data_IF_294582756967
#
_entry.id   IF_294582756967
#
_cell.length_a   1.000
_cell.length_b   1.000
_cell.length_c   1.000
_cell.angle_alpha   90.00
_cell.angle_beta   90.00
_cell.angle_gamma   90.00
#
_symmetry.space_group_name_H-M   'P 1'
#
loop_
_entity.id
_entity.type
_entity.pdbx_description
1 polymer ?
#
# COMPACT_ATOMS: atom_id res chain seq x y z
N UNK A 1 5.07 20.47 20.66
CA UNK A 1 5.25 19.87 19.90
C UNK A 1 3.79 19.19 19.41
N UNK A 2 3.44 19.31 18.15
CA UNK A 2 2.14 18.50 17.80
C UNK A 2 2.27 17.22 17.21
N UNK A 3 2.18 16.56 18.70
CA UNK A 3 1.89 14.85 17.83
C UNK A 3 1.28 14.42 16.42
N UNK A 4 1.52 13.68 15.52
CA UNK A 4 1.03 13.65 14.23
C UNK A 4 -0.34 12.71 14.78
N UNK A 5 -1.13 13.55 14.27
CA UNK A 5 -2.65 13.12 14.74
C UNK A 5 -2.97 11.41 13.58
N UNK A 6 -3.69 10.68 13.96
CA UNK A 6 -3.72 9.74 12.89
C UNK A 6 -4.63 9.71 11.28
N UNK A 7 -4.83 9.65 10.35
CA UNK A 7 -5.22 9.79 9.43
C UNK A 7 -6.43 8.13 9.67
N UNK A 8 -7.85 9.01 9.52
CA UNK A 8 -8.79 7.92 9.93
C UNK A 8 -10.12 8.11 8.76
N UNK A 9 -10.30 6.54 8.70
CA UNK A 9 -11.36 7.26 7.77
C UNK A 9 -12.61 8.27 7.51
N UNK A 10 -12.84 8.72 8.97
CA UNK A 10 -13.37 10.29 8.98
C UNK A 10 -12.89 11.64 8.56
N UNK A 11 -11.44 11.31 8.47
CA UNK A 11 -10.26 12.22 8.12
C UNK A 11 -10.24 12.68 6.50
N UNK A 12 -10.35 11.23 6.01
CA UNK A 12 -10.49 11.77 4.74
C UNK A 12 -11.61 11.94 3.76
N UNK A 13 -11.75 12.21 2.97
CA UNK A 13 -12.93 12.94 2.00
C UNK A 13 -13.33 12.10 1.60
N UNK A 14 -12.89 10.91 0.97
CA UNK A 14 -13.81 9.83 0.32
C UNK A 14 -12.85 8.37 0.40
N UNK A 15 -13.22 7.64 0.80
CA UNK A 15 -13.30 6.35 0.98
C UNK A 15 -14.36 5.32 0.65
N UNK A 16 -14.04 4.37 -0.77
CA UNK A 16 -15.28 3.36 -1.05
C UNK A 16 -14.67 1.77 -0.40
N UNK A 17 -15.19 1.33 0.51
CA UNK A 17 -15.16 0.04 0.57
C UNK A 17 -14.59 -0.94 -0.62
N UNK A 18 -13.95 -2.17 -0.39
CA UNK A 18 -14.06 -3.25 -2.05
C UNK A 18 -15.51 -3.03 -1.87
N UNK A 19 -15.83 -3.61 -3.49
CA UNK A 19 -17.06 -4.79 -3.56
C UNK A 19 -16.79 -5.71 -4.03
N UNK A 20 -15.38 -6.23 -4.75
CA UNK A 20 -15.60 -7.90 -4.70
C UNK A 20 -14.17 -7.92 -3.94
N UNK A 21 -14.14 -8.04 -2.55
CA UNK A 21 -12.86 -8.80 -1.68
C UNK A 21 -12.64 -9.93 -2.52
N UNK A 22 -10.95 -10.23 -2.72
CA UNK A 22 -10.82 -11.47 -2.83
C UNK A 22 -9.46 -12.00 -1.90
N UNK A 23 -9.32 -12.89 -0.79
CA UNK A 23 -8.35 -13.15 -0.06
C UNK A 23 -6.82 -13.34 -0.89
N UNK A 24 -5.41 -12.53 -0.70
CA UNK A 24 -4.66 -12.62 -1.29
C UNK A 24 -3.92 -14.00 -0.69
N UNK A 25 -3.48 -14.54 -1.77
CA UNK A 25 -2.86 -15.89 -1.86
C UNK A 25 -1.05 -15.77 -1.17
N UNK A 26 -0.27 -14.59 -1.71
CA UNK A 26 1.14 -14.37 -1.26
C UNK A 26 0.89 -13.26 -0.42
N UNK A 27 1.71 -13.67 0.71
CA UNK A 27 1.18 -12.01 1.70
C UNK A 27 3.06 -11.76 1.98
N UNK A 28 3.45 -10.79 2.45
CA UNK A 28 4.23 -10.09 2.72
C UNK A 28 5.01 -10.39 3.63
N UNK A 29 6.39 -11.52 3.86
CA UNK A 29 6.70 -12.29 5.54
C UNK A 29 7.92 -10.77 5.74
N UNK A 30 7.76 -9.70 5.29
CA UNK A 30 8.28 -8.20 6.33
C UNK A 30 7.64 -8.45 7.44
N UNK A 31 8.75 -8.41 8.76
CA UNK A 31 8.46 -8.00 10.17
C UNK A 31 8.36 -6.53 10.18
N UNK A 32 7.68 -5.53 10.90
CA UNK A 32 8.11 -4.65 11.26
C UNK A 32 8.23 -4.67 12.63
N UNK A 33 9.00 -3.53 13.13
CA UNK A 33 9.47 -3.39 14.69
C UNK A 33 7.94 -2.71 15.29
N UNK A 34 7.87 -2.70 16.43
CA UNK A 34 7.11 -2.27 17.18
C UNK A 34 6.80 -0.75 17.09
N UNK A 35 7.73 0.12 16.81
CA UNK A 35 8.48 1.79 16.35
C UNK A 35 7.76 1.85 15.07
N UNK A 36 8.44 0.81 14.29
CA UNK A 36 7.38 1.03 12.31
C UNK A 36 5.65 1.15 12.07
N UNK A 37 5.36 -0.20 13.05
CA UNK A 37 3.83 -0.26 13.65
C UNK A 37 3.46 0.64 14.21
N UNK A 38 4.07 1.74 14.81
CA UNK A 38 3.41 3.06 15.29
C UNK A 38 3.16 3.87 14.37
N UNK A 39 4.06 3.89 13.84
CA UNK A 39 4.10 5.17 12.57
C UNK A 39 3.05 4.38 11.19
N UNK A 40 3.02 2.89 11.40
CA UNK A 40 1.89 2.59 10.00
C UNK A 40 0.42 2.77 10.36
N UNK A 41 0.02 2.80 12.18
CA UNK A 41 -1.12 3.20 12.51
C UNK A 41 -1.42 5.00 12.51
N UNK A 42 -0.05 5.32 12.17
CA UNK A 42 -0.52 6.78 12.11
C UNK A 42 -0.87 7.30 10.38
N UNK A 43 -0.70 5.87 9.78
CA UNK A 43 -1.24 5.98 8.18
C UNK A 43 -0.64 7.21 7.56
N UNK A 44 -1.59 7.67 6.03
CA UNK A 44 -0.76 8.41 5.04
C UNK A 44 -2.06 8.73 4.56
N UNK A 45 -1.92 10.23 4.75
CA UNK A 45 -3.15 11.24 3.65
C UNK A 45 -1.99 11.94 2.54
N UNK A 46 -2.79 11.47 1.24
CA UNK A 46 -2.22 11.97 0.07
C UNK A 46 -2.55 13.67 0.30
N UNK A 47 -1.75 14.37 -0.03
CA UNK A 47 -1.67 15.87 -0.48
C UNK A 47 -1.90 16.70 -1.78
N UNK A 48 -1.62 16.07 -2.30
CA UNK A 48 -1.29 16.26 -4.04
C UNK A 48 -1.78 15.17 -4.91
N UNK A 49 -1.87 15.72 -6.33
CA UNK A 49 -2.15 14.89 -7.32
C UNK A 49 -1.16 13.76 -7.33
N UNK A 50 -0.02 13.78 -7.35
CA UNK A 50 0.89 13.21 -7.70
C UNK A 50 0.89 11.95 -6.50
N UNK A 51 0.23 12.10 -5.68
CA UNK A 51 0.05 11.46 -4.48
C UNK A 51 -0.94 10.17 -4.35
N UNK A 52 -0.98 9.06 -4.81
CA UNK A 52 -1.35 8.02 -5.22
C UNK A 52 -2.52 7.21 -3.66
N UNK A 53 -2.13 7.20 -3.08
CA UNK A 53 -2.73 6.13 -1.76
C UNK A 53 -2.90 6.86 -0.83
N UNK A 54 -3.97 6.75 -0.29
CA UNK A 54 -4.27 7.01 1.65
C UNK A 54 -3.98 5.63 2.00
N UNK A 55 -3.39 5.82 3.50
CA UNK A 55 -4.07 4.85 4.09
C UNK A 55 -4.40 4.95 5.92
N UNK A 56 -5.23 4.12 6.21
CA UNK A 56 -5.46 4.59 7.71
C UNK A 56 -5.46 2.76 8.53
N UNK A 57 -5.38 2.91 9.71
CA UNK A 57 -5.48 1.47 10.63
C UNK A 57 -7.18 1.95 11.53
N UNK A 58 -7.48 0.80 11.70
CA UNK A 58 -8.73 0.28 12.54
C UNK A 58 -8.81 -0.90 12.71
N UNK A 59 -8.66 -1.48 14.08
CA UNK A 59 -8.70 -2.79 14.91
C UNK A 59 -7.46 -3.82 14.21
N UNK A 60 -5.92 -2.89 13.73
CA UNK A 60 -4.55 -3.92 13.06
C UNK A 60 -4.91 -3.72 11.66
N UNK A 61 -6.13 -3.53 11.21
CA UNK A 61 -6.42 -3.65 9.64
C UNK A 61 -5.93 -2.32 9.08
N UNK A 62 -5.01 -2.30 8.21
CA UNK A 62 -4.17 -1.31 7.42
C UNK A 62 -5.18 -1.21 6.27
N UNK A 63 -5.76 0.02 5.83
CA UNK A 63 -6.56 0.35 4.76
C UNK A 63 -6.43 1.13 3.39
N UNK A 64 -5.82 0.34 2.60
CA UNK A 64 -4.70 1.12 1.73
C UNK A 64 -6.13 1.35 0.26
N UNK A 65 -6.06 2.73 0.60
CA UNK A 65 -7.57 3.35 -0.58
C UNK A 65 -6.54 3.95 -1.85
N UNK A 66 -7.40 3.75 -3.16
CA UNK A 66 -6.94 5.39 -4.11
C UNK A 66 -6.68 6.40 -2.93
N UNK A 67 -6.15 7.96 -3.72
CA UNK A 67 -6.55 8.80 -3.03
C UNK A 67 -7.38 9.79 -4.13
N UNK A 68 -7.49 9.09 -5.05
CA UNK A 68 -8.37 9.80 -6.82
C UNK A 68 -9.77 9.75 -6.34
N UNK A 69 -9.57 8.73 -6.36
CA UNK A 69 -11.13 7.81 -6.68
C UNK A 69 -11.68 7.57 -5.07
N UNK A 70 -11.05 7.33 -4.58
CA UNK A 70 -11.23 6.52 -2.98
C UNK A 70 -11.72 5.08 -3.07
N UNK A 71 -11.42 4.71 -4.22
CA UNK A 71 -11.35 2.96 -3.99
C UNK A 71 -10.25 2.47 -2.89
N UNK A 72 -11.37 1.71 -2.24
CA UNK A 72 -9.94 0.35 -1.43
C UNK A 72 -9.93 -0.57 -2.47
N UNK A 73 -8.14 -0.86 -2.53
CA UNK A 73 -7.69 -1.78 -3.00
C UNK A 73 -7.17 -3.05 -2.48
N UNK A 74 -6.64 -3.09 -0.72
CA UNK A 74 -5.94 -3.68 -0.11
C UNK A 74 -6.39 -3.27 1.56
N UNK A 75 -6.44 -4.95 2.07
CA UNK A 75 -7.07 -4.79 3.63
C UNK A 75 -5.94 -5.50 4.34
N UNK A 76 -5.03 -5.05 4.80
CA UNK A 76 -4.07 -5.93 5.42
C UNK A 76 -4.10 -6.02 6.74
N UNK A 77 -4.33 -7.14 7.16
CA UNK A 77 -4.83 -7.89 9.06
C UNK A 77 -3.20 -7.82 9.05
N UNK A 78 -2.83 -6.98 10.58
CA UNK A 78 -1.56 -6.96 11.21
C UNK A 78 -1.99 -8.09 12.77
N UNK A 79 -0.96 -8.80 12.77
CA UNK A 79 -0.76 -9.55 14.31
C UNK A 79 0.49 -9.44 15.30
N UNK A 80 0.51 -9.23 16.12
CA UNK A 80 2.07 -9.34 17.32
C UNK A 80 2.70 -10.69 16.73
N UNK A 81 4.10 -10.13 16.76
CA UNK A 81 4.85 -11.47 16.19
C UNK A 81 6.16 -11.54 17.42
N UNK A 82 7.32 -12.86 17.91
CA UNK A 82 7.96 -12.04 18.52
C UNK A 82 9.21 -11.50 17.75
N UNK A 83 9.00 -10.06 18.41
CA UNK A 83 10.00 -8.60 17.87
C UNK A 83 9.27 -8.22 16.88
N UNK A 84 8.14 -7.58 16.90
CA UNK A 84 7.43 -7.04 16.30
C UNK A 84 6.01 -7.48 15.80
N UNK A 85 5.97 -7.00 14.57
CA UNK A 85 4.15 -7.38 13.85
C UNK A 85 4.76 -7.28 12.30
N UNK A 86 3.34 -8.52 11.65
CA UNK A 86 3.39 -9.51 10.45
C UNK A 86 2.24 -9.19 9.88
N UNK A 87 1.49 -9.01 8.76
CA UNK A 87 0.56 -9.43 8.25
C UNK A 87 0.26 -10.43 8.27
N UNK A 88 -1.06 -10.90 8.64
CA UNK A 88 -1.22 -12.41 9.05
C UNK A 88 -2.65 -12.60 8.22
N UNK A 89 -3.39 -11.53 7.59
CA UNK A 89 -4.33 -11.74 6.55
C UNK A 89 -4.05 -10.79 5.50
N UNK A 90 -4.44 -10.78 4.12
CA UNK A 90 -4.73 -9.75 3.42
C UNK A 90 -5.59 -9.92 2.49
N UNK A 91 -6.18 -9.01 2.21
CA UNK A 91 -7.64 -8.94 0.77
C UNK A 91 -7.34 -8.07 -0.02
N UNK A 92 -7.68 -8.65 -1.47
CA UNK A 92 -7.25 -7.61 -2.39
C UNK A 92 -8.96 -7.56 -3.10
N UNK A 93 -8.86 -6.15 -3.43
CA UNK A 93 -10.29 -5.49 -4.40
C UNK A 93 -10.12 -6.46 -6.39
N UNK A 94 -10.79 -7.38 -6.32
CA UNK A 94 -10.91 -8.16 -7.35
C UNK A 94 -11.66 -7.85 -8.72
N UNK A 95 -12.52 -6.62 -8.61
CA UNK A 95 -13.56 -6.10 -9.51
C UNK A 95 -12.42 -5.24 -10.85
N UNK A 96 -12.24 -5.36 -11.77
CA UNK A 96 -11.27 -4.91 -12.41
C UNK A 96 -11.48 -3.57 -13.13
N UNK A 97 -12.93 -3.08 -12.79
CA UNK A 97 -13.57 -1.57 -13.32
C UNK A 97 -12.91 -0.57 -11.98
N UNK A 98 -12.20 -0.84 -11.04
CA UNK A 98 -11.79 -0.51 -9.57
C UNK A 98 -9.84 -0.50 -9.48
N UNK A 99 -9.41 -2.11 -9.88
CA UNK A 99 -8.53 -2.11 -9.68
C UNK A 99 -8.02 -3.42 -10.88
N UNK A 100 -6.99 -2.95 -11.61
CA UNK A 100 -6.09 -3.99 -12.99
C UNK A 100 -5.22 -4.89 -12.11
N UNK A 101 -5.91 -5.78 -11.28
CA UNK A 101 -5.37 -6.95 -10.86
C UNK A 101 -4.10 -7.34 -12.20
N UNK A 102 -3.01 -7.91 -11.54
CA UNK A 102 -1.68 -8.52 -12.17
C UNK A 102 -1.87 -10.09 -11.78
N UNK A 103 -1.16 -9.77 -10.79
CA UNK A 103 -0.53 -11.38 -10.10
C UNK A 103 -0.98 -11.33 -8.63
N UNK A 104 -0.36 -12.53 -7.91
CA UNK A 104 -0.89 -12.72 -6.46
C UNK A 104 1.10 -11.83 -6.08
N UNK A 105 2.09 -12.44 -6.47
CA UNK A 105 3.17 -11.50 -6.52
C UNK A 105 2.91 -9.94 -6.75
N UNK A 106 2.32 -9.74 -7.43
CA UNK A 106 2.39 -7.72 -7.74
C UNK A 106 1.29 -7.56 -6.67
N UNK A 107 0.47 -8.13 -5.98
CA UNK A 107 -0.28 -7.42 -5.11
C UNK A 107 0.75 -7.75 -3.66
N UNK A 108 1.63 -8.47 -3.33
CA UNK A 108 2.40 -8.50 -2.25
C UNK A 108 3.30 -7.63 -2.21
N UNK A 109 3.86 -7.32 -3.32
CA UNK A 109 4.39 -6.55 -3.70
C UNK A 109 4.17 -4.75 -3.42
N UNK A 110 2.66 -4.81 -4.00
CA UNK A 110 2.24 -3.69 -3.68
C UNK A 110 1.55 -3.03 -2.51
N UNK A 111 1.11 -4.45 -1.45
CA UNK A 111 1.08 -4.01 -0.06
C UNK A 111 2.39 -3.69 0.90
N UNK A 112 3.19 -4.17 0.38
CA UNK A 112 4.50 -3.82 1.14
C UNK A 112 5.09 -2.86 1.04
N UNK A 113 5.27 -2.25 -0.55
CA UNK A 113 5.87 -0.98 -1.28
C UNK A 113 4.88 -0.04 -0.42
N UNK A 114 3.36 0.25 0.01
CA UNK A 114 2.73 1.11 0.40
C UNK A 114 2.73 1.74 1.98
N UNK A 115 2.97 0.58 2.26
CA UNK A 115 3.31 0.13 3.94
C UNK A 115 4.95 1.06 3.93
N UNK A 116 5.78 0.58 3.46
CA UNK A 116 7.46 0.84 3.38
C UNK A 116 7.86 2.41 2.72
N UNK A 117 7.23 2.17 1.62
CA UNK A 117 7.81 3.59 0.55
C UNK A 117 6.57 4.71 1.29
N UNK A 118 5.73 4.63 1.16
CA UNK A 118 4.37 5.76 1.38
C UNK A 118 4.38 6.30 2.58
N UNK A 119 3.93 5.26 3.77
CA UNK A 119 3.47 5.80 5.14
C UNK A 119 5.02 5.94 5.72
N UNK A 120 6.25 4.69 5.74
CA UNK A 120 7.21 4.94 6.26
C UNK A 120 8.20 5.62 5.76
N UNK A 121 7.88 5.69 4.15
CA UNK A 121 9.26 6.59 3.59
C UNK A 121 10.17 6.26 3.47
N UNK A 122 10.41 4.89 3.73
CA UNK A 122 11.70 4.07 2.80
C UNK A 122 11.88 3.95 1.76
N UNK A 123 13.07 3.95 1.33
CA UNK A 123 13.66 3.96 0.03
C UNK A 123 12.83 2.83 -0.62
N UNK A 124 12.81 1.55 -0.07
CA UNK A 124 11.77 0.09 -0.55
C UNK A 124 12.75 -0.17 -2.36
N UNK A 125 14.19 -0.03 -2.18
CA UNK A 125 14.60 -0.14 -3.52
C UNK A 125 14.81 -1.72 -4.29
N UNK A 126 14.95 -2.63 -3.31
CA UNK A 126 14.40 -4.09 -3.55
C UNK A 126 12.95 -4.50 -4.15
N UNK A 127 11.99 -4.52 -3.33
CA UNK A 127 10.74 -4.09 -4.00
C UNK A 127 10.63 -2.96 -5.29
N UNK A 128 10.92 -1.91 -5.00
CA UNK A 128 10.97 -1.13 -6.22
C UNK A 128 11.45 -2.02 -7.87
N UNK A 129 12.32 -2.49 -7.58
CA UNK A 129 12.88 -3.12 -8.66
C UNK A 129 12.15 -4.55 -8.90
N UNK A 130 11.42 -4.93 -7.94
CA UNK A 130 10.72 -6.09 -7.98
C UNK A 130 9.37 -5.52 -9.29
N UNK A 131 8.64 -4.77 -8.37
CA UNK A 131 7.91 -3.88 -8.91
C UNK A 131 7.84 -3.79 -10.47
N UNK A 132 9.32 -3.27 -11.28
CA UNK A 132 9.42 -3.00 -12.07
C UNK A 132 9.54 -4.44 -13.23
N UNK A 133 10.18 -5.11 -12.53
CA UNK A 133 10.26 -6.75 -13.48
C UNK A 133 9.10 -7.44 -13.27
N UNK A 134 8.25 -7.52 -12.59
CA UNK A 134 6.74 -7.60 -12.66
C UNK A 134 5.57 -6.86 -14.07
N UNK A 135 5.91 -5.82 -13.62
CA UNK A 135 5.40 -4.73 -14.46
C UNK A 135 6.12 -4.82 -16.35
N UNK A 136 7.41 -5.01 -16.51
CA UNK A 136 7.92 -5.22 -17.74
C UNK A 136 7.54 -7.07 -18.03
N UNK A 137 7.44 -8.16 -17.26
CA UNK A 137 6.52 -9.21 -17.35
C UNK A 137 5.35 -9.61 -17.95
N UNK A 138 4.61 -8.56 -17.62
CA UNK A 138 3.05 -8.59 -17.56
C UNK A 138 2.61 -7.37 -19.43
N UNK A 139 3.53 -6.59 -19.61
CA UNK A 139 3.13 -5.84 -20.69
C UNK A 139 4.00 -6.29 -21.79
N UNK A 140 4.91 -7.14 -21.31
CA UNK A 140 5.86 -7.96 -22.42
C UNK A 140 6.94 -6.87 -23.04
N UNK A 141 7.06 -5.37 -22.48
CA UNK A 141 7.77 -4.41 -22.90
C UNK A 141 9.43 -4.30 -21.70
N UNK A 142 10.02 -4.73 -22.32
CA UNK A 142 11.41 -4.82 -21.31
C UNK A 142 12.13 -3.38 -21.45
N UNK A 143 11.91 -2.03 -22.12
CA UNK A 143 12.26 -0.77 -22.22
C UNK A 143 11.64 -0.04 -21.65
N UNK A 144 10.34 -0.60 -19.99
CA UNK A 144 9.79 0.92 -19.74
C UNK A 144 10.77 1.72 -18.60
N UNK A 145 10.75 2.75 -18.52
CA UNK A 145 11.63 3.22 -17.61
C UNK A 145 10.91 3.19 -16.05
N UNK A 146 11.96 2.48 -14.65
CA UNK A 146 11.11 2.17 -14.32
C UNK A 146 10.88 3.70 -13.21
N UNK A 147 11.38 4.38 -13.33
CA UNK A 147 10.46 5.53 -12.74
C UNK A 147 9.03 6.28 -12.93
N UNK A 148 9.15 5.61 -14.65
CA UNK A 148 7.41 5.92 -14.74
C UNK A 148 7.10 4.63 -14.26
N UNK A 149 7.14 3.56 -14.17
CA UNK A 149 6.64 2.39 -13.75
C UNK A 149 6.34 2.73 -11.79
N UNK A 150 7.04 3.32 -11.15
CA UNK A 150 6.90 3.35 -9.84
C UNK A 150 5.88 4.59 -9.60
N UNK A 151 6.43 5.92 -10.49
CA UNK A 151 5.08 6.96 -10.48
C UNK A 151 3.94 6.65 -10.66
N UNK A 152 3.78 5.89 -11.52
CA UNK A 152 2.45 4.99 -12.01
C UNK A 152 2.03 4.52 -10.67
N UNK A 153 2.17 3.37 -9.72
CA UNK A 153 1.81 2.78 -9.28
C UNK A 153 1.44 3.63 -7.94
N UNK A 154 2.49 4.11 -7.42
CA UNK A 154 3.30 4.84 -6.04
C UNK A 154 2.81 6.18 -5.99
N UNK A 155 2.76 6.90 -7.16
CA UNK A 155 3.13 8.33 -7.50
C UNK A 155 4.20 8.82 -6.61
N UNK A 156 4.48 9.78 -5.84
CA UNK A 156 5.36 10.24 -5.22
C UNK A 156 4.64 10.87 -4.06
N UNK A 157 5.50 10.22 -3.41
CA UNK A 157 5.21 11.06 -1.46
C UNK A 157 5.76 12.39 -1.18
N UNK A 158 5.32 12.86 -0.62
CA UNK A 158 5.69 14.22 0.11
C UNK A 158 6.51 14.21 1.17
N UNK A 159 8.07 14.47 1.46
CA UNK A 159 8.15 14.89 2.48
C UNK A 159 7.61 16.21 3.71
N UNK A 160 7.14 15.17 4.48
CA UNK A 160 6.12 16.43 5.25
C UNK A 160 7.62 17.02 6.13
#
# INVERSE_FOLDING_TARGET
MIEPSPVTRSSLRHVLPMVAPMPMAELPTRTWSDEQWERIKLGYEARGMDEKWNVFVEDQVAFLHRSWTGNGIFEASFSPVGGGWRISAAVVESDPSRYRRSSDRYDRVMVELVLSAIVLGEPAVDLRAELVALTSQESGRTDLPAGLVEHSALGLRSTA
#
